data_IF_398779596134
#
_entry.id   IF_398779596134
#
_cell.length_a   1.000
_cell.length_b   1.000
_cell.length_c   1.000
_cell.angle_alpha   90.00
_cell.angle_beta   90.00
_cell.angle_gamma   90.00
#
_symmetry.space_group_name_H-M   'P 1'
#
loop_
_entity.id
_entity.type
_entity.pdbx_description
1 polymer ?
#
# COMPACT_ATOMS: atom_id res chain seq x y z
N UNK A 1 6.72 15.92 23.74
CA UNK A 1 6.22 14.23 24.01
C UNK A 1 6.41 13.39 23.12
N UNK A 2 7.07 12.63 22.66
CA UNK A 2 6.39 11.33 21.93
C UNK A 2 4.93 10.89 21.90
N UNK A 3 4.31 9.95 21.18
CA UNK A 3 3.46 8.97 21.33
C UNK A 3 3.77 7.67 21.56
N UNK A 4 2.81 6.84 22.33
CA UNK A 4 2.52 5.49 22.83
C UNK A 4 1.84 4.62 21.00
N UNK A 5 2.39 4.09 20.69
CA UNK A 5 2.44 3.45 19.69
C UNK A 5 1.88 2.02 19.68
N UNK A 6 0.98 1.56 18.98
CA UNK A 6 0.74 -0.04 19.23
C UNK A 6 1.26 -0.65 17.66
N UNK A 7 1.93 -1.78 17.43
CA UNK A 7 1.97 -2.55 16.27
C UNK A 7 0.91 -3.69 16.14
N UNK A 8 -0.41 -3.65 15.88
CA UNK A 8 -0.59 -5.25 15.55
C UNK A 8 -0.78 -5.96 14.23
N UNK A 9 0.12 -7.03 14.16
CA UNK A 9 0.15 -7.95 13.35
C UNK A 9 1.94 -8.18 13.56
N UNK A 10 2.56 -7.41 14.91
CA UNK A 10 4.09 -7.42 14.78
C UNK A 10 4.64 -8.23 13.70
N UNK A 11 4.30 -9.81 13.72
CA UNK A 11 5.49 -10.40 13.18
C UNK A 11 5.27 -10.80 11.64
N UNK A 12 4.44 -9.90 11.47
CA UNK A 12 4.19 -10.27 9.72
C UNK A 12 5.19 -9.21 9.35
N UNK A 13 5.12 -9.68 7.65
CA UNK A 13 5.90 -8.97 6.60
C UNK A 13 5.51 -7.65 6.66
N UNK A 14 4.45 -6.87 7.00
CA UNK A 14 3.83 -5.58 7.06
C UNK A 14 3.71 -4.60 8.43
N UNK A 15 3.89 -5.87 9.50
CA UNK A 15 3.41 -5.58 10.77
C UNK A 15 5.52 -5.22 11.27
N UNK A 16 6.36 -5.93 10.91
CA UNK A 16 8.24 -5.71 10.80
C UNK A 16 8.32 -4.60 9.95
N UNK A 17 7.67 -4.35 9.22
CA UNK A 17 8.29 -2.95 8.23
C UNK A 17 7.99 -1.51 9.03
N UNK A 18 6.11 -1.88 9.54
CA UNK A 18 5.69 -0.64 10.42
C UNK A 18 6.91 -0.60 11.08
N UNK A 19 7.51 -1.05 12.12
CA UNK A 19 8.33 -1.07 13.36
C UNK A 19 9.72 -0.30 12.75
N UNK A 20 10.13 -0.74 11.54
CA UNK A 20 11.61 -0.72 10.95
C UNK A 20 11.12 1.00 10.41
N UNK A 21 10.07 0.95 9.33
CA UNK A 21 10.29 2.07 9.17
C UNK A 21 9.67 3.58 10.27
N UNK A 22 8.83 3.25 11.31
CA UNK A 22 8.72 4.21 12.58
C UNK A 22 10.18 4.53 13.09
N UNK A 23 10.99 3.20 13.22
CA UNK A 23 12.31 3.73 14.00
C UNK A 23 13.49 4.43 12.55
N UNK A 24 13.51 4.11 11.76
CA UNK A 24 14.09 4.67 10.50
C UNK A 24 13.24 6.33 10.32
N UNK A 25 12.40 6.52 10.64
CA UNK A 25 11.89 7.98 10.72
C UNK A 25 11.93 8.66 11.54
N UNK A 26 12.30 8.16 12.51
CA UNK A 26 12.30 8.90 13.35
C UNK A 26 10.24 9.44 14.75
N UNK A 27 10.05 8.50 14.22
CA UNK A 27 8.54 9.09 14.71
C UNK A 27 8.87 9.21 16.02
N UNK A 28 8.06 9.89 16.51
CA UNK A 28 8.10 10.34 17.99
C UNK A 28 7.85 9.39 19.06
N UNK A 29 8.48 8.40 19.18
CA UNK A 29 7.64 7.15 19.61
C UNK A 29 7.69 7.18 21.48
N UNK A 30 7.60 7.15 22.66
CA UNK A 30 8.08 7.18 24.04
C UNK A 30 7.47 5.85 24.25
N UNK A 31 6.64 4.94 24.15
CA UNK A 31 6.18 3.27 24.32
C UNK A 31 6.25 2.93 22.75
N UNK A 32 6.11 2.14 23.08
CA UNK A 32 5.95 1.08 22.15
C UNK A 32 5.52 -0.33 22.20
N UNK A 33 4.17 -0.78 21.62
CA UNK A 33 3.94 -2.36 22.16
C UNK A 33 3.72 -3.09 20.38
N UNK A 34 4.31 -4.07 20.65
CA UNK A 34 4.18 -5.48 19.70
C UNK A 34 3.12 -6.34 20.06
N UNK A 35 2.26 -6.17 18.84
CA UNK A 35 0.97 -7.00 19.38
C UNK A 35 1.06 -8.63 18.24
N UNK A 36 0.69 -9.49 18.51
CA UNK A 36 0.29 -10.64 17.63
C UNK A 36 -1.23 -11.61 18.31
N UNK A 37 -0.92 -12.82 17.79
CA UNK A 37 -1.80 -13.71 18.20
C UNK A 37 -0.81 -14.96 19.05
N UNK A 38 -1.61 -15.26 19.83
CA UNK A 38 -1.21 -16.54 20.77
C UNK A 38 0.08 -17.35 20.11
N UNK A 39 -0.19 -17.85 18.69
CA UNK A 39 1.11 -18.62 18.22
C UNK A 39 2.26 -18.23 18.39
N UNK A 40 2.44 -16.40 18.53
CA UNK A 40 3.36 -15.94 18.22
C UNK A 40 4.22 -14.65 19.55
N UNK A 41 3.27 -15.51 20.46
CA UNK A 41 3.71 -14.64 21.75
C UNK A 41 4.90 -14.61 22.24
N UNK A 42 5.45 -13.76 22.78
CA UNK A 42 6.52 -13.98 22.95
C UNK A 42 7.99 -13.98 21.76
N UNK A 43 7.67 -13.77 20.95
CA UNK A 43 8.28 -13.70 19.49
C UNK A 43 9.25 -12.05 19.53
N UNK A 44 10.11 -12.04 19.69
CA UNK A 44 11.07 -11.22 19.40
C UNK A 44 11.10 -10.35 18.11
N UNK A 45 10.89 -9.13 18.00
CA UNK A 45 10.59 -8.12 17.40
C UNK A 45 11.72 -7.19 17.37
N UNK A 46 12.51 -6.32 15.98
CA UNK A 46 13.47 -5.51 16.40
C UNK A 46 12.52 -3.63 15.75
N UNK A 47 13.06 -3.14 16.75
CA UNK A 47 12.42 -1.32 16.63
C UNK A 47 13.47 -0.78 16.70
N UNK A 48 14.14 -0.39 15.75
CA UNK A 48 15.62 0.06 15.49
C UNK A 48 16.74 -0.65 16.00
N UNK A 49 17.42 -0.32 16.91
CA UNK A 49 18.22 -0.85 18.09
C UNK A 49 17.79 -1.81 19.28
N UNK A 50 16.34 -1.80 19.30
CA UNK A 50 16.06 -1.65 20.73
C UNK A 50 15.28 -3.09 20.03
N UNK A 51 14.92 -4.39 20.96
CA UNK A 51 13.77 -5.81 20.75
C UNK A 51 12.91 -5.70 22.02
N UNK A 52 11.69 -5.81 21.16
CA UNK A 52 10.23 -6.02 21.72
C UNK A 52 9.77 -7.62 22.01
N UNK A 53 9.39 -8.03 22.50
CA UNK A 53 8.53 -9.21 22.63
C UNK A 53 7.05 -8.88 22.55
N UNK A 54 6.65 -9.36 21.78
CA UNK A 54 5.11 -9.56 21.25
C UNK A 54 4.60 -9.64 22.28
N UNK A 55 3.36 -9.18 22.94
CA UNK A 55 2.29 -9.65 23.68
C UNK A 55 1.33 -9.86 22.90
N UNK A 56 0.12 -10.40 23.54
CA UNK A 56 -0.71 -11.40 22.85
C UNK A 56 -2.19 -10.18 22.84
N UNK A 57 -2.52 -10.12 21.32
CA UNK A 57 -3.77 -8.82 21.51
C UNK A 57 -5.01 -9.43 22.07
N UNK A 58 -4.96 -10.28 22.14
CA UNK A 58 -6.41 -10.96 23.18
C UNK A 58 -6.53 -10.77 24.41
N UNK A 59 -7.38 -9.45 24.48
CA UNK A 59 -7.68 -9.11 25.92
C UNK A 59 -6.23 -8.06 26.54
N UNK A 60 -5.67 -7.12 25.26
CA UNK A 60 -4.67 -6.33 25.34
C UNK A 60 -4.98 -5.06 25.60
N UNK A 61 -5.39 -3.99 26.88
CA UNK A 61 -5.94 -3.01 27.14
C UNK A 61 -5.43 -1.70 26.25
N UNK A 62 -5.91 -1.08 25.25
CA UNK A 62 -5.37 -0.08 24.29
C UNK A 62 -5.62 1.50 25.21
N UNK A 63 -6.21 1.33 26.46
CA UNK A 63 -6.11 2.85 27.43
C UNK A 63 -5.00 3.36 28.02
N UNK A 64 -4.89 4.78 27.03
CA UNK A 64 -4.20 5.46 27.28
C UNK A 64 -2.59 5.34 26.31
N UNK A 65 -3.10 4.68 25.21
CA UNK A 65 -2.11 4.43 23.90
C UNK A 65 -2.38 5.72 22.69
N UNK A 66 -2.13 6.21 22.40
CA UNK A 66 -2.41 7.21 21.08
C UNK A 66 -2.83 6.63 19.65
N UNK A 67 -1.93 5.68 19.22
CA UNK A 67 -1.64 5.48 18.07
C UNK A 67 -1.66 3.35 18.02
N UNK A 68 -2.36 2.99 17.45
CA UNK A 68 -2.77 1.80 16.63
C UNK A 68 -2.25 1.27 15.27
N UNK A 69 -1.07 0.65 14.86
CA UNK A 69 -1.20 0.43 13.52
C UNK A 69 -1.69 -1.28 13.41
N UNK A 70 -2.55 -1.49 12.56
CA UNK A 70 -3.23 -2.45 12.14
C UNK A 70 -2.84 -2.97 10.83
N UNK A 71 -2.10 -4.72 11.16
CA UNK A 71 -1.41 -5.35 9.66
C UNK A 71 -2.09 -6.34 10.36
N UNK A 72 -3.33 -7.08 10.65
CA UNK A 72 -3.90 -8.04 11.47
C UNK A 72 -4.94 -8.95 10.14
N UNK A 73 -5.14 -8.57 9.24
CA UNK A 73 -6.71 -8.66 8.33
C UNK A 73 -7.64 -9.10 8.59
N UNK A 74 -8.83 -8.27 8.00
CA UNK A 74 -9.91 -7.89 8.30
C UNK A 74 -10.62 -8.58 9.21
N UNK A 75 -10.62 -10.00 9.39
CA UNK A 75 -11.39 -10.84 10.52
C UNK A 75 -11.17 -9.96 11.68
N UNK A 76 -9.65 -10.19 12.11
CA UNK A 76 -9.20 -10.09 13.42
C UNK A 76 -9.62 -8.45 13.54
N UNK A 77 -9.20 -7.79 12.61
CA UNK A 77 -8.95 -5.93 12.02
C UNK A 77 -11.06 -5.56 12.82
N UNK A 78 -12.08 -6.59 12.23
CA UNK A 78 -13.16 -6.75 12.81
C UNK A 78 -13.59 -6.59 14.44
N UNK A 79 -13.15 -7.44 14.66
CA UNK A 79 -12.98 -7.64 16.47
C UNK A 79 -12.28 -6.35 16.98
N UNK A 80 -11.06 -6.28 16.57
CA UNK A 80 -10.33 -5.56 17.45
C UNK A 80 -10.26 -4.39 17.53
N UNK A 81 -10.59 -3.70 16.31
CA UNK A 81 -9.99 -2.03 16.12
C UNK A 81 -11.18 -1.23 16.97
N UNK A 82 -12.71 -1.66 17.06
CA UNK A 82 -13.33 -1.23 17.95
C UNK A 82 -13.16 -1.38 19.06
N UNK A 83 -12.70 -1.95 19.57
CA UNK A 83 -12.42 -2.06 21.37
C UNK A 83 -10.97 -0.72 21.31
N UNK A 84 -9.90 -1.08 20.44
CA UNK A 84 -9.42 -0.01 20.79
C UNK A 84 -9.84 1.50 20.55
N UNK A 85 -10.65 1.99 19.37
CA UNK A 85 -10.80 3.36 19.21
C UNK A 85 -11.97 3.47 20.69
N UNK A 86 -13.03 2.47 21.04
CA UNK A 86 -13.63 2.86 22.10
C UNK A 86 -12.92 3.00 23.46
N UNK A 87 -11.68 2.60 22.96
CA UNK A 87 -10.58 2.72 24.48
C UNK A 87 -9.64 4.59 24.44
N UNK A 88 -10.30 5.15 23.01
CA UNK A 88 -9.58 6.45 22.71
C UNK A 88 -8.47 5.78 21.83
N UNK A 89 -8.00 5.38 21.65
CA UNK A 89 -6.75 4.70 20.40
C UNK A 89 -7.25 5.14 19.16
N UNK A 90 -6.24 5.50 18.23
CA UNK A 90 -6.36 5.78 16.88
C UNK A 90 -6.25 4.84 15.98
N UNK A 91 -6.90 3.98 15.28
CA UNK A 91 -6.92 3.09 14.99
C UNK A 91 -6.59 3.13 13.25
N UNK A 92 -5.33 2.84 12.57
CA UNK A 92 -4.69 2.79 11.46
C UNK A 92 -5.10 1.25 10.99
N UNK A 93 -5.88 1.06 9.95
CA UNK A 93 -6.35 0.04 9.42
C UNK A 93 -5.50 -0.19 8.01
N UNK A 94 -4.78 -1.15 8.03
CA UNK A 94 -3.99 -1.47 6.89
C UNK A 94 -4.83 -2.50 5.86
N UNK A 95 -6.07 -3.29 6.57
CA UNK A 95 -7.12 -4.44 5.86
C UNK A 95 -8.27 -3.46 5.05
N UNK A 96 -8.42 -4.63 4.34
CA UNK A 96 -9.54 -4.06 3.24
C UNK A 96 -11.09 -3.28 3.97
N UNK A 97 -11.27 -3.83 5.57
CA UNK A 97 -12.66 -3.66 6.12
C UNK A 97 -13.49 -2.35 5.81
N UNK A 98 -13.07 -1.10 6.22
CA UNK A 98 -12.73 -0.34 6.69
C UNK A 98 -13.10 0.79 5.65
N UNK A 99 -12.15 0.47 4.14
CA UNK A 99 -11.81 1.79 3.38
C UNK A 99 -12.95 2.17 2.68
N UNK A 100 -14.45 1.17 2.30
CA UNK A 100 -15.15 1.82 1.76
C UNK A 100 -16.45 2.83 2.58
N UNK A 101 -16.45 2.59 4.22
CA UNK A 101 -17.10 3.15 5.13
C UNK A 101 -16.68 4.73 4.84
N UNK A 102 -18.17 5.26 4.84
CA UNK A 102 -18.28 6.66 4.30
C UNK A 102 -17.85 7.44 5.59
N UNK A 103 -17.82 7.16 6.50
CA UNK A 103 -17.56 7.57 7.85
C UNK A 103 -16.60 7.92 8.27
N UNK A 104 -15.32 6.61 7.82
CA UNK A 104 -13.80 6.18 7.78
C UNK A 104 -13.31 6.93 6.48
N UNK A 105 -12.11 7.96 6.98
CA UNK A 105 -11.28 8.00 5.58
C UNK A 105 -10.19 7.03 5.59
N UNK A 106 -9.98 7.44 4.17
CA UNK A 106 -9.14 6.94 3.45
C UNK A 106 -8.13 7.73 2.82
N UNK A 107 -6.50 7.28 3.60
CA UNK A 107 -5.99 8.35 2.96
C UNK A 107 -4.94 7.76 2.90
N UNK A 108 -4.04 8.38 1.73
CA UNK A 108 -2.94 8.67 1.17
C UNK A 108 -2.01 10.17 1.13
N UNK A 109 -1.31 10.46 2.07
CA UNK A 109 -0.77 11.88 3.02
C UNK A 109 -0.13 12.54 1.54
N UNK A 110 -0.27 12.35 0.67
CA UNK A 110 0.54 13.02 -0.35
C UNK A 110 -0.50 13.09 -1.23
N UNK A 111 -1.65 12.95 -1.13
CA UNK A 111 -2.85 13.00 -2.04
C UNK A 111 -4.11 13.65 -1.38
N UNK A 112 -4.31 13.41 -0.23
CA UNK A 112 -5.47 13.82 0.40
C UNK A 112 -5.89 13.97 2.11
N UNK A 113 -4.41 14.80 2.25
CA UNK A 113 -3.73 14.81 4.11
C UNK A 113 -4.96 15.12 4.90
N UNK A 114 -5.64 15.84 4.14
CA UNK A 114 -7.18 16.78 4.83
C UNK A 114 -7.94 15.44 5.63
N UNK A 115 -8.19 14.79 5.05
CA UNK A 115 -9.01 13.52 5.54
C UNK A 115 -9.03 12.88 6.22
N UNK A 116 -7.50 12.87 6.84
CA UNK A 116 -7.04 12.22 8.11
C UNK A 116 -7.99 13.02 9.67
N UNK A 117 -8.58 14.31 9.11
CA UNK A 117 -9.52 14.74 10.31
C UNK A 117 -10.95 14.13 10.50
N UNK A 118 -11.23 13.21 9.70
CA UNK A 118 -12.41 12.47 9.57
C UNK A 118 -12.33 11.73 10.84
N UNK A 119 -11.17 11.24 11.34
CA UNK A 119 -10.86 10.02 12.61
C UNK A 119 -11.56 10.16 13.58
N UNK A 120 -12.23 11.21 13.72
CA UNK A 120 -12.62 11.79 14.47
C UNK A 120 -14.24 11.25 14.89
N UNK A 121 -14.21 10.74 13.60
CA UNK A 121 -15.96 9.77 13.69
C UNK A 121 -15.86 8.72 14.28
N UNK A 122 -14.97 7.60 13.97
CA UNK A 122 -14.78 6.57 14.41
C UNK A 122 -13.31 6.18 15.37
N UNK A 123 -12.88 7.23 15.49
CA UNK A 123 -11.14 6.59 16.00
C UNK A 123 -10.64 5.75 14.40
N UNK A 124 -10.93 5.41 13.81
CA UNK A 124 -10.25 4.57 12.57
C UNK A 124 -9.92 5.58 11.47
N UNK A 125 -8.57 5.08 10.83
CA UNK A 125 -8.54 5.62 9.57
C UNK A 125 -8.27 4.86 8.93
N UNK A 126 -8.35 4.37 7.56
CA UNK A 126 -7.75 3.37 6.60
C UNK A 126 -6.68 3.58 5.91
N UNK A 127 -6.08 2.89 5.59
CA UNK A 127 -4.87 2.71 4.92
C UNK A 127 -5.32 2.10 3.70
N UNK A 128 -5.27 2.60 1.89
CA UNK A 128 -5.66 2.23 1.19
C UNK A 128 -4.99 0.54 0.29
N UNK A 129 -5.75 -0.16 -0.51
CA UNK A 129 -4.75 -0.75 -1.34
C UNK A 129 -3.97 -0.45 -1.67
N UNK A 130 -2.40 -1.63 -1.87
CA UNK A 130 -0.82 -0.94 -2.58
C UNK A 130 -0.80 -0.91 -3.45
N UNK A 131 -2.09 -1.08 -4.75
CA UNK A 131 -1.35 -0.62 -5.83
C UNK A 131 -1.94 0.77 -6.38
N UNK A 132 -3.54 0.79 -5.67
CA UNK A 132 -3.96 1.99 -5.17
C UNK A 132 -3.43 3.23 -4.57
N UNK A 133 -2.87 2.68 -3.56
CA UNK A 133 -1.48 3.77 -2.66
C UNK A 133 -0.73 4.38 -4.17
N UNK A 134 0.05 3.40 -4.43
CA UNK A 134 1.24 4.24 -5.35
C UNK A 134 0.37 4.79 -6.78
N UNK A 135 -0.38 4.61 -7.36
CA UNK A 135 -1.10 4.73 -8.24
C UNK A 135 -1.25 6.34 -8.20
N UNK A 136 -2.40 6.77 -7.12
CA UNK A 136 -2.60 7.68 -7.05
C UNK A 136 -1.69 9.10 -6.27
N UNK A 137 -0.65 8.58 -5.73
CA UNK A 137 0.87 9.09 -5.78
C UNK A 137 0.87 10.10 -7.01
N UNK A 138 0.97 9.09 -8.27
CA UNK A 138 1.41 9.98 -9.45
C UNK A 138 0.59 9.91 -10.19
N UNK A 139 -1.21 9.87 -9.96
CA UNK A 139 -1.92 10.59 -10.13
C UNK A 139 -2.53 12.45 -10.29
N UNK A 140 -2.43 12.09 -8.73
CA UNK A 140 -2.26 13.70 -8.20
C UNK A 140 -2.04 14.85 -8.63
N UNK A 141 -0.75 14.96 -8.69
CA UNK A 141 -0.39 16.37 -9.55
C UNK A 141 -0.85 16.40 -10.92
N UNK A 142 -1.11 15.44 -11.21
CA UNK A 142 -1.14 15.57 -13.09
C UNK A 142 -2.74 16.04 -13.03
N UNK A 143 -3.67 15.13 -12.45
CA UNK A 143 -5.34 15.54 -11.73
C UNK A 143 -4.96 17.21 -11.41
N UNK A 144 -4.36 17.00 -10.71
CA UNK A 144 -4.28 19.55 -10.30
C UNK A 144 -3.90 20.01 -11.55
N UNK A 145 -3.46 19.70 -12.09
CA UNK A 145 -3.01 20.10 -13.21
C UNK A 145 -3.88 20.64 -14.45
N UNK A 146 -4.23 19.09 -15.21
CA UNK A 146 -4.68 18.77 -16.20
C UNK A 146 -6.42 18.12 -15.87
N UNK A 147 -6.92 17.93 -15.36
CA UNK A 147 -8.26 17.14 -14.74
C UNK A 147 -7.98 15.82 -15.59
N UNK A 148 -7.89 14.72 -14.81
CA UNK A 148 -7.78 13.14 -15.40
C UNK A 148 -9.25 12.65 -15.49
N UNK A 149 -9.99 12.81 -16.78
CA UNK A 149 -11.70 11.99 -17.19
C UNK A 149 -11.53 10.22 -17.26
N UNK A 150 -10.12 9.52 -17.39
CA UNK A 150 -10.24 7.82 -17.29
C UNK A 150 -8.64 7.90 -17.17
N UNK A 151 -8.59 6.54 -16.58
CA UNK A 151 -7.49 5.77 -16.32
C UNK A 151 -7.39 4.48 -16.73
N UNK A 152 -7.03 4.04 -17.34
CA UNK A 152 -7.05 2.43 -18.05
C UNK A 152 -4.99 1.76 -17.23
N UNK A 153 -5.49 1.07 -16.22
CA UNK A 153 -4.08 0.15 -15.65
C UNK A 153 -4.09 -1.18 -15.67
N UNK A 154 -3.31 -1.66 -16.03
CA UNK A 154 -2.46 -2.77 -16.10
C UNK A 154 -1.88 -2.75 -14.95
N UNK A 155 -2.16 -3.80 -13.77
CA UNK A 155 -0.65 -3.96 -12.84
C UNK A 155 0.19 -5.30 -12.66
N UNK A 156 1.27 -5.07 -12.29
CA UNK A 156 2.31 -6.48 -12.29
C UNK A 156 2.43 -6.76 -10.80
N UNK A 157 1.53 -7.46 -10.08
CA UNK A 157 1.69 -7.46 -8.52
C UNK A 157 2.85 -8.26 -7.87
N UNK A 158 3.95 -8.32 -7.16
CA UNK A 158 4.73 -9.02 -6.97
C UNK A 158 3.79 -10.09 -6.04
N UNK A 159 4.49 -10.99 -5.35
CA UNK A 159 4.14 -12.39 -4.62
C UNK A 159 4.06 -11.69 -3.05
N UNK A 160 4.62 -11.03 -2.72
CA UNK A 160 4.23 -10.38 -1.19
C UNK A 160 3.31 -9.93 -1.19
N UNK A 161 2.53 -9.22 -2.21
CA UNK A 161 1.13 -8.96 -1.90
C UNK A 161 0.09 -9.71 -1.18
N UNK A 162 0.45 -11.13 -1.47
CA UNK A 162 0.00 -12.62 -0.82
C UNK A 162 0.26 -12.79 0.54
N UNK A 163 1.46 -11.94 1.27
CA UNK A 163 1.80 -12.25 2.00
C UNK A 163 3.30 -13.11 2.26
N UNK A 164 3.62 -13.76 3.76
CA UNK A 164 4.69 -14.69 3.45
C UNK A 164 4.31 -15.84 2.52
N UNK A 165 3.00 -16.63 2.86
CA UNK A 165 2.93 -18.02 1.99
C UNK A 165 2.90 -17.81 0.22
N UNK A 166 3.00 -16.25 0.11
CA UNK A 166 3.07 -16.05 -1.72
C UNK A 166 4.49 -16.12 -1.83
N UNK A 167 5.01 -15.59 -0.79
CA UNK A 167 6.82 -15.77 -1.35
C UNK A 167 7.36 -17.02 -1.34
N UNK A 168 6.67 -17.81 -0.25
CA UNK A 168 7.03 -18.78 0.11
C UNK A 168 6.68 -20.29 -0.97
N UNK A 169 5.50 -20.07 -1.67
CA UNK A 169 4.83 -20.65 -2.34
C UNK A 169 5.76 -20.08 -3.86
N UNK A 170 6.33 -19.05 -4.33
CA UNK A 170 7.31 -18.20 -5.84
C UNK A 170 8.66 -19.78 -5.61
N UNK A 171 9.47 -19.41 -4.33
CA UNK A 171 9.99 -19.97 -4.01
C UNK A 171 10.60 -20.93 -4.10
N UNK A 172 9.67 -21.74 -3.63
CA UNK A 172 9.67 -23.32 -3.19
C UNK A 172 9.30 -24.26 -5.23
N UNK A 173 8.22 -23.51 -5.65
CA UNK A 173 8.11 -23.69 -7.01
C UNK A 173 9.26 -22.99 -8.04
N UNK A 174 9.94 -22.07 -7.74
CA UNK A 174 11.03 -22.18 -8.11
C UNK A 174 12.31 -23.42 -8.40
N UNK A 175 12.55 -23.32 -7.26
CA UNK A 175 13.99 -24.38 -6.85
C UNK A 175 13.16 -25.76 -7.30
N UNK A 176 11.95 -26.46 -7.12
CA UNK A 176 11.34 -27.19 -7.49
C UNK A 176 11.38 -27.75 -9.10
N UNK A 177 11.50 -26.39 -9.60
CA UNK A 177 11.92 -26.90 -11.27
C UNK A 177 13.02 -26.96 -11.96
N UNK A 178 13.82 -27.04 -11.06
CA UNK A 178 15.66 -27.22 -11.41
C UNK A 178 15.79 -28.67 -10.24
N UNK A 179 14.57 -29.45 -9.95
CA UNK A 179 15.52 -30.40 -9.30
C UNK A 179 14.38 -31.47 -9.50
N UNK A 180 14.69 -32.90 -10.33
CA UNK A 180 13.57 -33.69 -10.68
C UNK A 180 13.09 -34.27 -9.65
N UNK A 181 11.53 -34.38 -9.54
CA UNK A 181 10.52 -35.07 -8.89
C UNK A 181 10.14 -34.25 -7.77
N UNK A 182 10.51 -32.79 -7.57
CA UNK A 182 9.97 -31.59 -6.67
C UNK A 182 9.65 -30.95 -7.54
N UNK A 183 8.53 -31.31 -7.56
CA UNK A 183 8.04 -30.22 -8.34
C UNK A 183 6.31 -29.63 -7.40
N UNK A 184 6.59 -28.60 -6.99
CA UNK A 184 5.09 -27.84 -5.97
C UNK A 184 4.38 -27.66 -6.72
N UNK A 185 2.97 -28.16 -6.41
CA UNK A 185 1.61 -27.73 -6.72
C UNK A 185 1.27 -26.73 -6.51
N UNK A 186 0.90 -25.51 -6.58
CA UNK A 186 0.01 -24.75 -6.67
C UNK A 186 -0.95 -24.76 -5.08
N UNK A 187 -0.98 -23.51 -4.04
CA UNK A 187 -1.00 -23.84 -2.80
C UNK A 187 -2.25 -22.28 -3.11
N UNK A 188 -1.21 -21.39 -2.90
CA UNK A 188 -2.17 -19.92 -2.26
C UNK A 188 -2.40 -19.16 -3.36
N UNK A 189 -1.87 -19.20 -4.79
CA UNK A 189 -2.47 -19.17 -6.24
C UNK A 189 -2.71 -19.92 -7.03
N UNK A 190 -3.85 -19.76 -7.46
CA UNK A 190 -5.12 -20.17 -8.15
C UNK A 190 -3.91 -21.38 -9.77
N UNK A 191 -3.10 -21.26 -9.90
CA UNK A 191 -2.29 -21.51 -11.20
C UNK A 191 -0.59 -21.28 -10.25
N UNK A 192 0.41 -22.56 -10.89
CA UNK A 192 1.68 -22.03 -10.59
C UNK A 192 2.02 -20.67 -11.36
N UNK A 193 2.98 -20.31 -10.29
CA UNK A 193 3.23 -18.56 -10.31
C UNK A 193 4.59 -18.53 -11.08
N UNK A 194 5.43 -19.52 -10.77
CA UNK A 194 6.89 -19.46 -11.20
C UNK A 194 6.76 -19.65 -12.76
N UNK A 195 7.85 -18.31 -13.48
CA UNK A 195 7.68 -18.63 -14.52
C UNK A 195 6.45 -18.04 -15.57
N UNK A 196 5.34 -17.41 -14.70
CA UNK A 196 4.43 -17.38 -15.33
C UNK A 196 3.59 -16.15 -14.74
N UNK A 197 2.17 -15.65 -15.82
CA UNK A 197 1.47 -14.56 -15.04
C UNK A 197 0.14 -15.02 -14.86
N UNK A 198 -0.26 -14.45 -13.87
CA UNK A 198 -2.27 -15.15 -13.40
C UNK A 198 -3.02 -14.08 -13.14
N UNK A 199 -3.53 -13.46 -14.38
CA UNK A 199 -4.21 -12.04 -14.30
C UNK A 199 -5.78 -12.66 -13.33
N UNK A 200 -5.49 -12.51 -12.32
CA UNK A 200 -6.75 -13.08 -10.96
C UNK A 200 -5.98 -12.61 -9.99
N UNK A 201 -6.17 -11.75 -9.25
CA UNK A 201 -6.38 -11.15 -7.75
C UNK A 201 -7.35 -11.07 -6.94
N UNK A 202 -7.69 -11.95 -5.74
CA UNK A 202 -8.55 -12.29 -5.28
C UNK A 202 -9.78 -12.84 -5.95
N UNK A 203 -11.04 -12.42 -5.11
CA UNK A 203 -12.59 -13.08 -5.67
C UNK A 203 -12.76 -12.58 -7.37
N UNK A 204 -13.16 -13.40 -7.93
CA UNK A 204 -14.18 -12.94 -8.90
C UNK A 204 -15.49 -12.02 -8.83
N UNK A 205 -16.32 -11.29 -9.03
CA UNK A 205 -17.27 -10.81 -8.74
C UNK A 205 -18.09 -10.80 -10.41
N UNK A 206 -20.00 -10.00 -9.85
CA UNK A 206 -20.85 -11.36 -11.16
C UNK A 206 -20.48 -10.30 -12.49
N UNK A 207 -19.86 -8.96 -12.54
CA UNK A 207 -19.78 -8.32 -13.73
C UNK A 207 -18.02 -8.45 -14.48
N UNK A 208 -17.51 -9.67 -14.13
CA UNK A 208 -16.24 -10.33 -14.21
C UNK A 208 -15.16 -9.74 -13.80
N UNK A 209 -15.30 -8.55 -13.04
CA UNK A 209 -14.13 -7.96 -12.62
C UNK A 209 -13.53 -9.32 -11.25
N UNK A 210 -11.94 -8.85 -10.93
CA UNK A 210 -11.70 -9.44 -9.74
C UNK A 210 -11.46 -8.38 -8.88
N UNK A 211 -12.32 -8.96 -7.63
CA UNK A 211 -12.17 -7.53 -6.24
C UNK A 211 -11.04 -6.70 -6.15
N UNK A 212 -10.17 -7.30 -6.69
CA UNK A 212 -8.82 -6.68 -6.13
C UNK A 212 -8.68 -4.99 -7.64
N UNK A 213 -9.32 -5.49 -8.99
CA UNK A 213 -10.09 -4.35 -9.97
C UNK A 213 -10.68 -3.28 -9.78
N UNK A 214 -11.47 -3.78 -8.47
CA UNK A 214 -13.08 -3.25 -8.21
C UNK A 214 -12.10 -2.55 -6.78
N UNK A 215 -11.21 -2.78 -6.35
CA UNK A 215 -10.74 -1.80 -5.26
C UNK A 215 -9.76 -0.76 -5.97
N UNK A 216 -9.31 -1.04 -6.91
CA UNK A 216 -8.42 0.35 -7.41
C UNK A 216 -9.61 1.04 -7.88
N UNK A 217 -10.60 0.89 -8.45
CA UNK A 217 -11.79 1.78 -9.37
C UNK A 217 -12.22 2.72 -7.85
N UNK A 218 -12.96 1.74 -7.17
CA UNK A 218 -13.75 2.31 -5.81
C UNK A 218 -12.60 3.15 -4.79
N UNK A 219 -11.47 2.88 -4.86
CA UNK A 219 -10.31 3.76 -3.57
C UNK A 219 -10.06 4.77 -4.23
N UNK A 220 -9.89 4.40 -5.58
CA UNK A 220 -8.67 5.63 -6.83
C UNK A 220 -10.31 6.63 -6.50
N UNK A 221 -11.87 6.52 -6.55
CA UNK A 221 -12.54 7.47 -6.23
C UNK A 221 -12.98 8.29 -5.34
N UNK A 222 -12.62 7.68 -3.89
CA UNK A 222 -12.47 7.79 -2.52
C UNK A 222 -11.34 8.84 -2.19
N UNK A 223 -10.34 8.39 -3.02
CA UNK A 223 -9.06 9.37 -2.02
C UNK A 223 -8.80 10.73 -3.36
N UNK A 224 -8.77 10.19 -4.63
CA UNK A 224 -8.92 11.67 -5.53
C UNK A 224 -9.98 12.32 -6.21
N UNK A 225 -10.82 11.30 -7.22
CA UNK A 225 -11.71 12.07 -7.38
C UNK A 225 -13.03 11.16 -7.68
N UNK A 226 -14.35 11.71 -7.46
CA UNK A 226 -15.39 10.35 -7.44
C UNK A 226 -15.74 10.33 -8.89
N UNK A 227 -15.46 11.24 -9.68
CA UNK A 227 -16.01 11.59 -11.38
C UNK A 227 -14.51 10.92 -12.25
N UNK A 228 -13.95 10.35 -11.41
CA UNK A 228 -12.53 10.09 -12.76
C UNK A 228 -13.15 8.06 -13.00
N UNK A 229 -13.16 7.85 -14.19
CA UNK A 229 -13.58 6.39 -14.74
C UNK A 229 -11.83 5.94 -14.95
N UNK A 230 -12.36 4.48 -14.14
CA UNK A 230 -11.11 3.89 -14.13
C UNK A 230 -11.20 2.08 -14.47
N UNK A 231 -10.70 1.55 -15.05
CA UNK A 231 -10.67 0.70 -15.73
C UNK A 231 -9.30 -0.41 -15.39
N UNK A 232 -9.31 -1.69 -14.46
CA UNK A 232 -7.57 -2.38 -14.25
C UNK A 232 -8.11 -3.75 -14.37
N UNK A 233 -6.76 -4.38 -14.77
CA UNK A 233 -6.53 -5.88 -14.83
C UNK A 233 -5.57 -5.70 -13.82
N UNK A 234 -6.00 -7.19 -13.14
CA UNK A 234 -4.79 -7.26 -11.76
C UNK A 234 -4.18 -8.31 -12.33
N UNK A 235 -2.76 -8.66 -12.12
CA UNK A 235 -1.48 -9.50 -12.60
C UNK A 235 -0.15 -9.94 -11.50
N UNK A 236 -0.87 -11.25 -10.99
CA UNK A 236 0.17 -11.75 -10.14
C UNK A 236 1.32 -11.84 -11.14
N UNK A 237 2.62 -11.75 -11.06
CA UNK A 237 3.78 -11.33 -11.31
C UNK A 237 4.77 -12.67 -10.47
N UNK A 238 5.72 -13.51 -11.11
CA UNK A 238 6.93 -13.84 -10.54
C UNK A 238 7.96 -12.76 -9.83
N UNK A 239 7.84 -11.98 -9.11
CA UNK A 239 8.69 -11.11 -8.70
C UNK A 239 8.03 -11.08 -7.05
N UNK A 240 9.29 -11.51 -6.18
CA UNK A 240 9.39 -11.46 -4.70
C UNK A 240 8.63 -9.96 -4.03
N UNK A 241 8.84 -8.74 -4.37
CA UNK A 241 8.56 -7.93 -3.64
C UNK A 241 8.66 -6.22 -5.11
N UNK A 242 7.88 -5.53 -4.51
CA UNK A 242 7.61 -4.69 -5.71
C UNK A 242 6.20 -4.61 -6.59
N UNK A 243 5.04 -3.68 -6.53
CA UNK A 243 4.60 -3.54 -7.53
C UNK A 243 4.56 -2.64 -8.83
N UNK A 244 4.25 -3.27 -10.01
CA UNK A 244 4.50 -2.12 -10.90
C UNK A 244 3.24 -1.64 -11.42
N UNK A 245 2.90 -1.06 -12.22
CA UNK A 245 1.92 -0.50 -13.29
C UNK A 245 2.02 -0.01 -14.71
N UNK A 246 1.31 -0.35 -15.52
CA UNK A 246 1.12 0.18 -16.71
C UNK A 246 0.03 1.15 -17.00
N UNK A 247 0.18 2.51 -16.28
CA UNK A 247 -0.56 2.84 -16.27
C UNK A 247 -0.95 4.36 -17.83
N UNK A 248 -2.38 4.53 -18.52
CA UNK A 248 -2.46 5.02 -19.26
C UNK A 248 -3.81 6.08 -19.04
N UNK A 249 -3.69 7.49 -19.34
CA UNK A 249 -3.96 8.42 -18.85
C UNK A 249 -4.81 9.59 -19.85
N UNK A 250 -6.12 9.85 -19.38
CA UNK A 250 -7.19 10.66 -20.34
C UNK A 250 -7.01 11.95 -19.77
N UNK A 251 -7.24 12.80 -20.00
CA UNK A 251 -7.45 14.48 -19.38
C UNK A 251 -8.48 15.59 -20.05
N UNK A 252 -8.66 16.32 -19.19
CA UNK A 252 -9.96 17.05 -20.06
C UNK A 252 -9.11 18.33 -21.05
N UNK A 253 -8.04 18.54 -20.15
CA UNK A 253 -6.92 19.47 -21.04
C UNK A 253 -5.63 18.65 -21.73
N UNK A 254 -5.04 19.32 -22.33
CA UNK A 254 -3.74 18.82 -22.68
C UNK A 254 -2.63 18.84 -22.30
N UNK A 255 -1.67 18.04 -21.88
CA UNK A 255 -0.66 18.03 -20.60
C UNK A 255 0.47 17.76 -21.69
N UNK A 256 1.13 18.19 -22.18
CA UNK A 256 2.12 17.75 -22.45
C UNK A 256 3.73 16.61 -21.48
N UNK A 257 4.44 16.06 -22.38
CA UNK A 257 4.88 15.04 -21.34
C UNK A 257 5.99 15.34 -20.74
N UNK A 258 6.74 16.06 -21.57
CA UNK A 258 8.13 17.48 -20.60
C UNK A 258 7.41 18.08 -19.41
N UNK A 259 5.90 18.91 -19.53
CA UNK A 259 5.44 19.20 -18.72
C UNK A 259 5.25 18.50 -17.65
N UNK A 260 4.81 16.96 -17.80
CA UNK A 260 4.47 16.37 -16.66
C UNK A 260 5.35 15.40 -16.36
N UNK A 261 6.44 15.70 -16.76
CA UNK A 261 7.72 15.30 -16.24
C UNK A 261 8.26 16.29 -15.41
N UNK A 262 8.40 17.26 -15.59
CA UNK A 262 8.45 18.33 -14.65
C UNK A 262 8.05 18.54 -13.27
N UNK A 263 6.35 18.51 -13.63
CA UNK A 263 5.43 18.42 -12.81
C UNK A 263 5.50 17.33 -11.22
N UNK A 264 6.05 16.07 -12.22
CA UNK A 264 6.49 14.88 -11.28
C UNK A 264 7.54 14.70 -10.52
N UNK A 265 8.37 15.46 -10.98
CA UNK A 265 9.59 15.67 -10.28
C UNK A 265 9.89 16.43 -8.99
N UNK A 266 8.70 17.22 -9.10
CA UNK A 266 8.58 18.09 -8.14
C UNK A 266 7.21 17.34 -7.05
N UNK A 267 6.78 16.69 -7.46
CA UNK A 267 5.90 15.80 -6.72
C UNK A 267 6.47 15.03 -5.50
N UNK A 268 5.79 15.41 -4.09
CA UNK A 268 6.12 14.64 -2.75
C UNK A 268 5.68 13.41 -3.02
N UNK A 269 6.72 12.05 -2.83
CA UNK A 269 6.75 10.99 -2.84
C UNK A 269 7.11 10.09 -4.02
N UNK A 270 7.47 11.11 -5.11
CA UNK A 270 7.71 10.77 -6.32
C UNK A 270 9.21 11.02 -6.72
N UNK A 271 9.94 9.83 -7.18
CA UNK A 271 11.16 10.41 -8.10
C UNK A 271 10.89 9.62 -9.70
N UNK A 272 11.27 10.60 -10.54
CA UNK A 272 11.29 10.38 -11.89
C UNK A 272 12.26 9.92 -12.40
N UNK A 273 12.72 8.54 -13.10
CA UNK A 273 14.03 8.09 -13.79
C UNK A 273 13.20 7.75 -15.06
N UNK A 274 13.90 8.38 -15.93
CA UNK A 274 13.20 8.49 -17.44
C UNK A 274 13.66 9.06 -18.33
N UNK A 275 14.90 7.78 -18.76
CA UNK A 275 15.78 8.10 -19.73
C UNK A 275 15.11 7.39 -21.28
N UNK A 276 15.23 7.78 -21.99
CA UNK A 276 15.03 7.78 -23.55
C UNK A 276 16.21 6.06 -23.86
N UNK A 277 16.54 5.62 -23.08
CA UNK A 277 18.04 4.82 -23.20
C UNK A 277 17.46 3.55 -22.66
N UNK A 278 18.37 2.52 -22.95
CA UNK A 278 18.76 1.21 -22.05
C UNK A 278 18.59 1.32 -20.60
N UNK A 279 17.79 0.77 -20.20
CA UNK A 279 18.07 0.78 -18.63
C UNK A 279 17.62 1.89 -17.79
N UNK A 280 17.14 2.61 -19.09
CA UNK A 280 16.83 4.24 -17.95
C UNK A 280 15.00 4.17 -17.51
N UNK A 281 14.87 3.45 -16.92
CA UNK A 281 13.29 3.09 -16.34
C UNK A 281 13.93 2.45 -14.92
N UNK A 282 12.94 2.15 -13.97
CA UNK A 282 13.15 1.46 -12.55
C UNK A 282 12.45 0.11 -12.87
N UNK A 283 12.50 -0.53 -11.83
CA UNK A 283 12.15 -2.51 -12.07
C UNK A 283 11.76 -2.38 -10.65
N UNK A 284 10.78 -3.46 -10.89
CA UNK A 284 10.68 -4.19 -9.07
C UNK A 284 11.43 -4.28 -8.11
N UNK A 285 12.53 -4.95 -8.57
CA UNK A 285 14.39 -5.41 -8.13
C UNK A 285 14.96 -4.26 -7.36
N UNK A 286 14.49 -2.78 -7.89
CA UNK A 286 15.21 -1.64 -8.10
C UNK A 286 14.74 -0.88 -6.76
N UNK A 287 13.09 -1.25 -6.59
CA UNK A 287 12.42 -0.30 -5.66
C UNK A 287 12.16 -0.84 -4.46
N UNK A 288 13.16 -1.94 -4.60
CA UNK A 288 12.72 -2.56 -2.66
C UNK A 288 13.71 -1.65 -1.61
N UNK A 289 13.31 -1.49 -0.50
CA UNK A 289 13.99 -0.76 0.15
C UNK A 289 13.46 0.64 0.20
N UNK A 290 13.32 1.06 -0.60
CA UNK A 290 12.88 2.51 -0.86
C UNK A 290 11.16 3.17 -0.26
N UNK A 291 11.49 4.50 -0.08
CA UNK A 291 9.99 5.29 -0.15
C UNK A 291 9.51 5.76 -1.25
N UNK A 292 10.19 6.16 -2.04
CA UNK A 292 9.39 6.92 -3.24
C UNK A 292 8.60 5.65 -4.23
N UNK A 293 7.70 6.30 -4.61
CA UNK A 293 7.12 5.99 -6.03
C UNK A 293 7.89 6.39 -7.26
N UNK A 294 8.02 5.61 -8.12
CA UNK A 294 9.09 5.41 -9.10
C UNK A 294 8.44 5.51 -10.62
N UNK A 295 8.33 6.81 -11.00
CA UNK A 295 7.71 7.08 -12.60
C UNK A 295 8.84 6.94 -13.53
N UNK A 296 8.45 6.27 -14.95
CA UNK A 296 8.96 5.82 -15.94
C UNK A 296 8.58 5.82 -16.89
N UNK A 297 9.24 6.02 -17.89
CA UNK A 297 7.96 5.80 -19.61
C UNK A 297 7.18 6.72 -20.23
N UNK A 298 7.49 8.19 -19.45
CA UNK A 298 6.91 9.05 -19.59
C UNK A 298 6.47 9.28 -21.26
N UNK A 299 5.22 9.45 -21.57
CA UNK A 299 5.41 9.90 -23.07
C UNK A 299 3.24 9.87 -23.48
N UNK A 300 3.33 11.00 -24.73
CA UNK A 300 1.94 10.66 -25.01
C UNK A 300 1.08 9.58 -25.56
N UNK A 301 -0.03 9.46 -25.66
CA UNK A 301 -0.90 8.20 -26.22
C UNK A 301 -1.00 9.28 -27.27
N UNK A 302 -0.42 8.81 -28.42
CA UNK A 302 -1.16 9.43 -30.05
C UNK A 302 -2.43 8.93 -30.64
N UNK A 303 -3.46 7.93 -29.51
CA UNK A 303 -4.24 7.47 -30.01
C UNK A 303 -5.88 8.14 -29.59
N UNK A 304 -5.24 9.15 -28.48
CA UNK A 304 -6.45 10.30 -27.84
C UNK A 304 -5.63 11.24 -27.75
N UNK A 305 -6.89 12.53 -27.97
CA UNK A 305 -6.12 14.21 -27.68
C UNK A 305 -5.75 14.32 -26.56
N UNK A 306 -5.81 14.05 -25.66
CA UNK A 306 -5.41 14.52 -24.52
C UNK A 306 -4.66 13.34 -23.36
N UNK A 307 -3.88 12.65 -23.94
CA UNK A 307 -3.60 11.20 -23.52
C UNK A 307 -2.00 11.40 -22.62
N UNK A 308 -1.83 10.53 -22.08
CA UNK A 308 -0.67 10.16 -21.75
C UNK A 308 -0.08 8.83 -21.18
N UNK A 309 0.79 7.96 -21.23
CA UNK A 309 0.97 6.60 -20.73
C UNK A 309 2.16 6.99 -19.69
N UNK A 310 2.74 6.37 -18.89
CA UNK A 310 3.70 5.82 -18.02
C UNK A 310 3.82 4.53 -17.22
N UNK A 311 4.51 4.47 -16.19
CA UNK A 311 5.37 3.74 -15.60
C UNK A 311 5.36 3.45 -14.51
N UNK A 312 4.76 3.45 -13.58
CA UNK A 312 4.90 3.21 -11.79
C UNK A 312 5.32 2.09 -11.15
N UNK A 313 5.99 2.24 -10.37
CA UNK A 313 7.34 1.11 -9.43
C UNK A 313 6.80 1.44 -8.17
N UNK A 314 6.64 0.73 -7.28
CA UNK A 314 7.05 1.20 -5.48
C UNK A 314 7.01 -0.46 -4.90
N UNK A 315 7.84 0.12 -3.87
CA UNK A 315 7.80 -0.81 -2.86
C UNK A 315 6.32 -1.41 -2.47
N UNK A 316 5.41 -2.58 -2.22
CA UNK A 316 4.43 -2.59 -1.82
C UNK A 316 4.23 -2.96 -0.30
N UNK A 317 5.44 -3.09 0.27
CA UNK A 317 5.05 -3.29 2.18
C UNK A 317 5.86 -2.27 1.85
N UNK A 318 6.02 -1.04 2.21
CA UNK A 318 6.10 0.44 2.46
C UNK A 318 5.30 1.02 1.44
N UNK A 319 5.39 1.91 0.74
CA UNK A 319 4.89 2.80 0.02
C UNK A 319 3.31 2.09 -0.02
N UNK A 320 3.20 1.08 -0.62
CA UNK A 320 1.85 0.21 -0.70
C UNK A 320 1.11 0.04 0.88
N UNK A 321 2.01 -0.23 1.99
CA UNK A 321 1.63 -0.91 3.20
C UNK A 321 1.95 0.34 4.32
N UNK A 322 2.93 -0.38 4.69
CA UNK A 322 4.33 -0.01 6.09
C UNK A 322 4.08 1.53 6.26
N UNK A 323 4.55 1.82 5.11
CA UNK A 323 5.04 3.22 5.09
C UNK A 323 3.79 4.57 4.85
N UNK A 324 3.14 3.79 4.19
CA UNK A 324 1.62 4.71 4.29
C UNK A 324 1.14 5.13 5.49
N UNK A 325 1.10 3.90 5.92
CA UNK A 325 0.25 4.04 7.53
C UNK A 325 1.14 4.73 8.29
N UNK A 326 2.39 4.47 8.00
CA UNK A 326 3.26 5.27 9.03
C UNK A 326 3.29 6.87 8.94
N UNK A 327 3.30 6.91 7.93
CA UNK A 327 2.85 8.50 7.29
C UNK A 327 1.67 9.09 7.48
N UNK A 328 0.56 8.43 7.34
CA UNK A 328 -0.81 8.60 8.21
C UNK A 328 -0.79 8.85 9.27
N UNK A 329 0.23 8.36 10.42
CA UNK A 329 0.15 8.54 11.67
C UNK A 329 1.50 9.86 12.12
N UNK A 330 2.17 10.26 11.39
CA UNK A 330 3.02 11.64 10.90
C UNK A 330 1.52 13.01 11.32
N UNK A 331 1.00 12.04 9.72
CA UNK A 331 -0.12 13.54 9.53
C UNK A 331 -0.79 13.50 10.68
N UNK A 332 -1.61 12.56 11.46
CA UNK A 332 -2.10 12.26 12.16
C UNK A 332 -1.98 13.06 13.29
N UNK A 333 -0.13 13.28 13.76
CA UNK A 333 0.17 13.32 14.76
C UNK A 333 0.39 15.41 14.62
N UNK A 334 1.27 15.55 13.62
CA UNK A 334 1.13 16.80 13.48
C UNK A 334 -0.05 17.96 13.10
N UNK A 335 -1.33 17.51 12.66
CA UNK A 335 -2.55 17.92 12.52
C UNK A 335 -3.57 18.08 13.83
N UNK A 336 -3.24 16.73 14.78
CA UNK A 336 -4.48 16.24 14.99
C UNK A 336 -4.34 16.19 16.52
N UNK A 337 -3.49 15.06 16.84
CA UNK A 337 -2.98 14.87 18.16
C UNK A 337 -1.97 15.56 18.50
N UNK A 338 -1.85 17.16 18.49
CA UNK A 338 -0.72 17.87 19.01
C UNK A 338 -0.87 17.58 20.99
N UNK A 339 0.47 16.87 21.03
CA UNK A 339 0.87 16.88 22.57
C UNK A 339 1.94 18.08 22.26
N UNK A 340 1.79 19.28 23.33
CA UNK A 340 1.86 20.56 23.91
C UNK A 340 3.30 20.12 24.44
#
# INVERSE_FOLDING_TARGET
>A
MGYKVVVAGATGNVGREMLNILAEREFPVDEIAALASRRSLGTEVSFGDKTVKTKDIEGFDFTGWDIALFAIGSEATKKYAPIAASQGCVVIDNSSLYRYDPEIPLVVPEVNPDAVEMYKNKNIIANPNCSTAQMVVALKPLHDRARIKRVVVSTYQSVSGAGKEGIDELWDQTKGMYVPGQEVAPKKFTKQIAFNVIPHIDVFLEDGQTKEEWKMVAETKKILDKTIKVTATCVRVPVFVGHSESVNIEFEDFLDEDEARDILREAPGVMVVDKREPGGYVTPVECVGDYATFISRIRQDSTIDNGLNLWCVSDNLRKGAALNAVQIAETLGNRCLKKG
#
